data_IF_967626739409
#
_entry.id   IF_967626739409
#
_cell.length_a   1.000
_cell.length_b   1.000
_cell.length_c   1.000
_cell.angle_alpha   90.00
_cell.angle_beta   90.00
_cell.angle_gamma   90.00
#
_symmetry.space_group_name_H-M   'P 1'
#
loop_
_entity.id
_entity.type
_entity.pdbx_description
1 polymer ?
#
# COMPACT_ATOMS: atom_id res chain seq x y z
N UNK A 1 -5.86 -3.99 4.15
CA UNK A 1 -6.77 -3.47 2.78
C UNK A 1 -8.35 -5.23 2.70
N UNK A 2 -7.67 -6.18 2.62
CA UNK A 2 -8.85 -7.29 2.31
C UNK A 2 -9.55 -7.41 3.87
N UNK A 3 -8.64 -7.52 5.03
CA UNK A 3 -9.53 -7.68 5.97
C UNK A 3 -10.00 -6.82 6.21
N UNK A 4 -10.18 -5.79 6.61
CA UNK A 4 -10.79 -4.64 7.12
C UNK A 4 -11.30 -3.71 5.81
N UNK A 5 -11.19 -4.74 4.76
CA UNK A 5 -12.29 -3.94 3.36
C UNK A 5 -11.84 -2.06 3.46
N UNK A 6 -10.09 -1.95 3.70
CA UNK A 6 -10.20 -0.79 3.19
C UNK A 6 -9.33 -0.39 2.01
N UNK A 7 -9.88 0.61 0.99
CA UNK A 7 -8.94 0.39 -0.46
C UNK A 7 -7.66 1.68 -0.15
N UNK A 8 -7.78 2.38 0.42
CA UNK A 8 -6.12 2.81 0.11
C UNK A 8 -6.19 3.13 1.88
N UNK A 9 -4.77 3.71 2.03
CA UNK A 9 -4.06 3.73 3.31
C UNK A 9 -3.09 4.81 2.93
N UNK A 10 -3.17 6.36 3.72
CA UNK A 10 -2.30 7.18 3.62
C UNK A 10 -0.93 6.89 4.31
N UNK A 11 -0.22 7.44 3.71
CA UNK A 11 1.49 7.39 3.74
C UNK A 11 1.67 8.70 4.81
N UNK A 12 2.24 8.74 6.35
CA UNK A 12 2.56 9.95 6.42
C UNK A 12 3.90 9.82 7.24
N UNK A 13 4.32 11.43 7.46
CA UNK A 13 5.61 11.64 7.71
C UNK A 13 5.69 10.75 9.65
N UNK A 14 7.30 11.46 9.74
CA UNK A 14 7.14 11.37 11.61
C UNK A 14 5.96 12.75 12.12
N UNK A 15 5.79 13.05 11.90
CA UNK A 15 4.52 14.56 12.20
C UNK A 15 3.34 13.98 12.10
N UNK A 16 2.84 12.77 11.24
CA UNK A 16 1.39 12.22 10.83
C UNK A 16 0.97 13.47 9.84
N UNK A 17 2.10 14.07 9.01
CA UNK A 17 1.33 14.47 7.93
C UNK A 17 1.48 13.79 6.50
N UNK A 18 0.34 13.86 6.05
CA UNK A 18 0.31 12.92 4.74
C UNK A 18 0.90 13.19 3.85
N UNK A 19 1.81 12.16 3.33
CA UNK A 19 2.56 12.35 2.47
C UNK A 19 2.33 12.16 0.90
N UNK A 20 1.61 11.22 1.22
CA UNK A 20 1.17 9.84 0.19
C UNK A 20 -0.46 9.73 0.43
N UNK A 21 -0.67 8.40 -0.46
CA UNK A 21 -1.93 7.75 -0.30
C UNK A 21 -1.11 5.94 -1.39
N UNK A 22 -1.12 4.85 -0.82
CA UNK A 22 -1.26 3.76 -1.09
C UNK A 22 -2.36 3.03 -1.54
N UNK A 23 -2.75 2.75 -3.20
CA UNK A 23 -4.48 1.88 -2.84
C UNK A 23 -3.90 0.55 -2.91
N UNK A 24 -5.16 -0.10 -3.15
CA UNK A 24 -5.63 -1.69 -3.60
C UNK A 24 -4.81 -1.94 -5.05
N UNK A 25 -4.79 -0.95 -5.71
CA UNK A 25 -4.49 -0.65 -7.35
C UNK A 25 -3.10 -1.01 -7.43
N UNK A 26 -2.55 -0.33 -6.72
CA UNK A 26 -1.00 0.07 -6.61
C UNK A 26 -0.60 -1.01 -6.40
N UNK A 27 -0.32 -1.99 -5.09
CA UNK A 27 -0.31 -3.06 -4.85
C UNK A 27 -0.63 -3.94 -6.53
N UNK A 28 -1.24 -3.72 -6.82
CA UNK A 28 -1.75 -4.68 -8.02
C UNK A 28 -0.86 -4.64 -9.09
N UNK A 29 -0.79 -3.71 -9.35
CA UNK A 29 0.37 -3.13 -10.49
C UNK A 29 1.70 -3.42 -10.08
N UNK A 30 1.78 -3.18 -8.88
CA UNK A 30 3.35 -4.07 -8.36
C UNK A 30 3.57 -5.29 -8.66
N UNK A 31 3.03 -5.72 -8.13
CA UNK A 31 2.74 -7.51 -7.86
C UNK A 31 2.87 -7.90 -9.63
N UNK A 32 2.15 -7.63 -10.75
CA UNK A 32 1.94 -7.47 -11.68
C UNK A 32 3.47 -7.14 -12.90
N UNK A 33 3.93 -6.47 -11.87
CA UNK A 33 5.29 -5.61 -12.80
C UNK A 33 6.08 -6.22 -12.14
N UNK A 34 6.41 -6.61 -11.03
CA UNK A 34 7.78 -7.14 -10.34
C UNK A 34 7.56 -8.69 -10.17
N UNK A 35 6.36 -9.13 -10.23
CA UNK A 35 6.14 -10.50 -9.42
C UNK A 35 5.64 -10.31 -8.28
N UNK A 36 6.20 -11.47 -7.38
CA UNK A 36 5.55 -11.95 -5.99
C UNK A 36 6.58 -10.97 -5.48
N UNK A 37 5.44 -10.28 -4.56
CA UNK A 37 6.69 -9.01 -3.76
C UNK A 37 6.62 -10.18 -2.03
N UNK A 38 8.15 -10.66 -2.06
CA UNK A 38 8.35 -10.81 -0.61
C UNK A 38 8.17 -9.86 0.31
N UNK A 39 7.08 -10.02 1.26
CA UNK A 39 6.87 -9.26 2.80
C UNK A 39 7.66 -9.60 3.76
N UNK A 40 8.27 -9.29 4.21
CA UNK A 40 9.24 -9.06 5.33
C UNK A 40 8.22 -9.43 6.83
N UNK A 41 7.31 -10.31 6.82
CA UNK A 41 6.31 -10.69 7.92
C UNK A 41 7.46 -11.24 8.90
#
# INVERSE_FOLDING_TARGET
MLANRIHAIPIVDSEHRIIGILTSTDILRAVVQNGPIELWV
#
